data_IF_414622289273
#
_entry.id   IF_414622289273
#
_cell.length_a   1.000
_cell.length_b   1.000
_cell.length_c   1.000
_cell.angle_alpha   90.00
_cell.angle_beta   90.00
_cell.angle_gamma   90.00
#
_symmetry.space_group_name_H-M   'P 1'
#
loop_
_entity.id
_entity.type
_entity.pdbx_description
1 polymer ?
#
# COMPACT_ATOMS: atom_id res chain seq x y z
N UNK A 1 28.11 -3.83 -45.94
CA UNK A 1 28.38 -3.48 -44.66
C UNK A 1 27.03 -3.74 -43.64
N UNK A 2 26.41 -4.66 -44.21
CA UNK A 2 24.96 -4.92 -44.33
C UNK A 2 24.68 -6.28 -42.85
N UNK A 3 25.32 -6.71 -42.92
CA UNK A 3 24.56 -7.80 -41.57
C UNK A 3 25.52 -7.44 -40.39
N UNK A 4 26.49 -7.20 -39.95
CA UNK A 4 27.16 -6.77 -38.44
C UNK A 4 26.19 -5.74 -37.65
N UNK A 5 25.82 -5.09 -38.52
CA UNK A 5 24.99 -3.75 -38.18
C UNK A 5 23.72 -4.42 -37.58
N UNK A 6 23.22 -5.26 -38.45
CA UNK A 6 22.04 -5.78 -38.34
C UNK A 6 21.96 -6.62 -37.13
N UNK A 7 23.19 -7.40 -36.97
CA UNK A 7 23.21 -8.47 -35.65
C UNK A 7 23.29 -7.24 -34.29
N UNK A 8 23.91 -6.44 -34.56
CA UNK A 8 23.74 -5.03 -33.37
C UNK A 8 22.15 -4.81 -32.99
N UNK A 9 21.74 -4.39 -33.80
CA UNK A 9 20.52 -3.41 -33.88
C UNK A 9 19.27 -4.96 -32.99
N UNK A 10 19.47 -6.07 -33.80
CA UNK A 10 18.78 -7.29 -33.22
C UNK A 10 19.04 -7.21 -31.83
N UNK A 11 20.45 -7.39 -31.09
CA UNK A 11 20.74 -7.45 -30.10
C UNK A 11 20.29 -6.23 -28.97
N UNK A 12 20.10 -5.48 -29.32
CA UNK A 12 19.97 -4.04 -29.29
C UNK A 12 18.56 -3.66 -28.84
N UNK A 13 17.77 -4.32 -29.85
CA UNK A 13 16.60 -4.35 -29.56
C UNK A 13 15.92 -5.64 -28.49
N UNK A 14 16.85 -6.71 -28.28
CA UNK A 14 16.05 -7.55 -27.24
C UNK A 14 16.59 -7.04 -26.12
N UNK A 15 17.97 -6.35 -26.30
CA UNK A 15 18.17 -5.57 -24.34
C UNK A 15 17.35 -4.69 -23.80
N UNK A 16 16.20 -3.90 -24.88
CA UNK A 16 15.52 -3.21 -24.63
C UNK A 16 14.31 -2.99 -24.16
N UNK A 17 14.05 -4.35 -24.91
CA UNK A 17 12.67 -5.09 -24.18
C UNK A 17 12.88 -5.64 -23.12
N UNK A 18 14.05 -6.40 -22.59
CA UNK A 18 14.57 -6.66 -21.32
C UNK A 18 14.79 -5.75 -20.29
N UNK A 19 15.20 -4.59 -20.49
CA UNK A 19 14.91 -3.17 -19.42
C UNK A 19 13.74 -2.59 -19.18
N UNK A 20 12.42 -3.07 -20.26
CA UNK A 20 11.52 -2.32 -20.03
C UNK A 20 10.38 -3.02 -19.54
N UNK A 21 10.68 -4.32 -19.69
CA UNK A 21 10.17 -5.91 -18.55
C UNK A 21 10.25 -5.27 -17.30
N UNK A 22 11.28 -4.87 -16.67
CA UNK A 22 11.61 -4.51 -15.57
C UNK A 22 10.82 -3.43 -14.67
N UNK A 23 10.18 -2.62 -15.45
CA UNK A 23 9.31 -1.60 -15.37
C UNK A 23 8.01 -1.71 -14.88
N UNK A 24 7.45 -2.97 -15.14
CA UNK A 24 6.25 -3.06 -14.55
C UNK A 24 6.17 -4.41 -14.37
N UNK A 25 6.89 -5.56 -14.24
CA UNK A 25 6.55 -6.84 -13.41
C UNK A 25 6.58 -6.39 -11.60
N UNK A 26 7.91 -6.09 -11.53
CA UNK A 26 8.42 -4.75 -10.05
C UNK A 26 7.01 -4.30 -9.37
N UNK A 27 6.20 -3.61 -10.52
CA UNK A 27 5.43 -2.68 -9.88
C UNK A 27 3.79 -3.45 -9.07
N UNK A 28 3.80 -4.73 -10.05
CA UNK A 28 2.39 -5.36 -9.64
C UNK A 28 2.61 -6.40 -8.87
N UNK A 29 3.92 -6.56 -8.18
CA UNK A 29 3.96 -7.57 -7.47
C UNK A 29 4.07 -6.78 -5.91
N UNK A 30 5.13 -5.58 -5.76
CA UNK A 30 4.63 -4.20 -5.10
C UNK A 30 3.67 -3.91 -4.58
N UNK A 31 2.59 -3.53 -5.58
CA UNK A 31 1.26 -3.06 -5.64
C UNK A 31 0.11 -4.02 -4.75
N UNK A 32 0.86 -5.54 -4.88
CA UNK A 32 -0.51 -6.34 -4.19
C UNK A 32 -0.03 -6.13 -2.39
N UNK A 33 1.48 -6.01 -2.16
CA UNK A 33 1.71 -6.46 -1.13
C UNK A 33 1.36 -5.16 -0.15
N UNK A 34 1.78 -3.84 -0.82
CA UNK A 34 1.14 -2.69 -0.40
C UNK A 34 -0.42 -2.26 -0.14
N UNK A 35 -1.20 -2.92 -1.57
CA UNK A 35 -2.49 -3.22 -0.78
C UNK A 35 -2.84 -4.22 0.43
N UNK A 36 -2.67 -5.04 0.53
CA UNK A 36 -2.68 -6.21 1.41
C UNK A 36 -2.53 -5.24 2.68
N UNK A 37 -1.16 -4.47 2.96
CA UNK A 37 -0.98 -3.76 4.02
C UNK A 37 -1.91 -2.53 4.31
N UNK A 38 -2.13 -1.80 3.21
CA UNK A 38 -3.13 -0.77 3.38
C UNK A 38 -4.49 -1.86 3.87
N UNK A 39 -5.15 -2.59 3.31
CA UNK A 39 -6.64 -3.51 3.97
C UNK A 39 -5.97 -3.64 5.92
N UNK A 40 -4.61 -4.20 6.02
CA UNK A 40 -4.63 -4.13 7.46
C UNK A 40 -4.68 -3.11 8.23
N UNK A 41 -4.06 -2.18 7.78
CA UNK A 41 -3.81 -0.56 8.36
C UNK A 41 -5.46 -0.38 8.58
N UNK A 42 -5.99 -0.10 7.85
CA UNK A 42 -7.48 0.54 7.40
C UNK A 42 -8.27 -0.52 8.77
N UNK A 43 -8.05 -1.60 8.58
CA UNK A 43 -8.96 -2.96 9.70
C UNK A 43 -8.20 -2.11 11.02
N UNK A 44 -6.96 -2.32 10.89
CA UNK A 44 -6.33 -1.99 13.05
C UNK A 44 -6.90 -0.38 12.93
N UNK A 45 -6.85 0.46 12.17
CA UNK A 45 -7.50 1.62 12.83
C UNK A 45 -8.60 2.04 13.36
N UNK A 46 -9.76 1.00 12.31
CA UNK A 46 -11.15 1.15 12.50
C UNK A 46 -10.90 0.21 13.81
N UNK A 47 -10.69 -0.64 14.27
CA UNK A 47 -10.91 -1.35 15.54
C UNK A 47 -10.26 -0.37 16.67
N UNK A 48 -8.85 0.55 16.21
CA UNK A 48 -8.78 1.22 17.07
C UNK A 48 -9.55 1.96 17.91
N UNK A 49 -10.09 2.95 16.33
CA UNK A 49 -11.34 3.97 16.50
C UNK A 49 -11.87 3.78 17.47
N UNK A 50 -13.03 2.08 17.29
CA UNK A 50 -13.74 1.46 18.24
C UNK A 50 -13.53 1.45 19.67
N UNK A 51 -12.48 1.21 19.85
CA UNK A 51 -11.92 1.06 21.45
C UNK A 51 -11.21 2.29 22.29
N UNK A 52 -11.29 3.48 21.36
CA UNK A 52 -10.82 4.71 21.51
C UNK A 52 -12.13 5.18 21.78
N UNK A 53 -13.28 4.99 21.32
CA UNK A 53 -14.36 5.62 21.46
C UNK A 53 -14.86 4.83 22.83
N UNK A 54 -14.94 3.97 22.84
CA UNK A 54 -15.41 3.14 23.99
C UNK A 54 -14.56 3.72 25.18
N UNK A 55 -13.32 4.11 25.13
CA UNK A 55 -12.80 4.33 26.58
C UNK A 55 -12.97 5.90 27.02
N UNK A 56 -13.28 7.15 26.00
CA UNK A 56 -14.10 8.34 25.96
C UNK A 56 -14.92 8.40 26.29
N UNK A 57 -15.79 7.09 25.60
CA UNK A 57 -17.06 7.18 25.87
C UNK A 57 -17.68 6.80 27.82
N UNK A 58 -16.25 6.10 27.97
CA UNK A 58 -16.10 5.47 29.58
C UNK A 58 -15.85 7.01 30.62
N UNK A 59 -15.08 7.77 30.25
CA UNK A 59 -14.50 8.88 30.63
C UNK A 59 -15.96 9.97 31.21
N UNK A 60 -16.65 9.93 29.89
CA UNK A 60 -17.39 11.15 29.44
C UNK A 60 -18.82 10.36 30.58
N UNK A 61 -19.14 9.20 30.98
CA UNK A 61 -19.96 8.75 31.40
C UNK A 61 -19.64 8.99 33.09
N UNK A 62 -18.40 8.88 33.57
CA UNK A 62 -17.57 9.14 34.78
C UNK A 62 -18.12 10.71 35.02
N UNK A 63 -17.25 11.98 34.17
CA UNK A 63 -17.82 12.95 34.25
C UNK A 63 -19.09 13.41 34.64
N UNK A 64 -19.80 12.66 33.51
CA UNK A 64 -21.53 12.91 33.71
C UNK A 64 -21.81 12.50 35.19
N UNK A 65 -21.74 11.85 35.54
CA UNK A 65 -21.71 10.89 36.65
C UNK A 65 -21.47 12.19 38.35
N UNK A 66 -20.18 12.57 37.90
CA UNK A 66 -19.78 13.33 39.32
C UNK A 66 -19.93 14.84 38.99
N UNK A 67 -20.39 15.37 38.19
CA UNK A 67 -21.22 16.58 37.63
C UNK A 67 -22.94 16.41 38.03
N UNK A 68 -23.18 15.00 38.40
CA UNK A 68 -24.89 14.98 38.55
C UNK A 68 -25.53 15.63 37.67
N UNK A 69 -24.55 15.68 36.15
CA UNK A 69 -25.68 16.00 34.87
C UNK A 69 -25.46 14.55 33.98
N UNK A 70 -27.13 14.15 33.37
CA UNK A 70 -27.08 13.81 31.87
C UNK A 70 -25.84 13.33 31.26
#
# INVERSE_FOLDING_TARGET
>A
MNNRIKLLSVVTSLLARLRKEQRGATATEYGILVGFIAIVIVAGVGLFGVALDSVFGFLTTGIKTALGIP
#
